data_IF_771096783274
#
_entry.id   IF_771096783274
#
_cell.length_a   1.000
_cell.length_b   1.000
_cell.length_c   1.000
_cell.angle_alpha   90.00
_cell.angle_beta   90.00
_cell.angle_gamma   90.00
#
_symmetry.space_group_name_H-M   'P 1'
#
loop_
_entity.id
_entity.type
_entity.pdbx_description
1 polymer ?
#
# COMPACT_ATOMS: atom_id res chain seq x y z
N UNK A 1 0.96 -17.57 4.50
CA UNK A 1 -0.34 -16.83 4.66
C UNK A 1 -1.33 -17.53 3.75
N UNK A 2 -1.12 -17.95 2.72
CA UNK A 2 -2.19 -18.47 1.80
C UNK A 2 -2.89 -19.79 2.52
N UNK A 3 -2.25 -20.53 3.54
CA UNK A 3 -2.90 -21.44 4.20
C UNK A 3 -4.02 -20.92 4.98
N UNK A 4 -4.03 -19.50 5.25
CA UNK A 4 -4.94 -19.31 6.51
C UNK A 4 -6.13 -18.25 5.81
N UNK A 5 -5.75 -17.41 4.43
CA UNK A 5 -6.33 -17.04 3.72
C UNK A 5 -7.07 -17.32 2.50
N UNK A 6 -6.88 -19.02 1.95
CA UNK A 6 -6.80 -19.36 0.53
C UNK A 6 -8.36 -18.82 0.17
N UNK A 7 -9.67 -18.70 0.88
CA UNK A 7 -10.68 -18.55 0.50
C UNK A 7 -10.96 -17.22 -0.06
N UNK A 8 -10.57 -16.26 0.02
CA UNK A 8 -10.58 -15.03 -0.02
C UNK A 8 -9.73 -14.10 -0.89
N UNK A 9 -10.26 -13.22 -2.16
CA UNK A 9 -9.50 -12.87 -3.33
C UNK A 9 -8.53 -12.07 -2.59
N UNK A 10 -6.97 -12.41 -3.32
CA UNK A 10 -5.86 -11.69 -3.01
C UNK A 10 -5.29 -10.64 -4.19
N UNK A 11 -4.61 -9.63 -4.01
CA UNK A 11 -4.40 -8.75 -4.29
C UNK A 11 -2.79 -8.11 -3.76
N UNK A 12 -1.74 -7.60 -4.96
CA UNK A 12 -1.09 -6.81 -4.35
C UNK A 12 -0.62 -6.11 -5.19
N UNK A 13 -0.41 -4.80 -5.17
CA UNK A 13 -0.01 -3.19 -5.56
C UNK A 13 1.40 -3.34 -5.53
N UNK A 14 2.25 -3.33 -6.65
CA UNK A 14 3.56 -3.56 -6.89
C UNK A 14 3.88 -2.30 -6.23
N UNK A 15 5.18 -2.69 -5.47
CA UNK A 15 5.71 -1.57 -4.95
C UNK A 15 6.94 -1.28 -5.60
N UNK A 16 7.88 0.18 -4.62
CA UNK A 16 9.05 0.26 -5.58
C UNK A 16 10.00 -1.07 -5.54
N UNK A 17 10.24 -2.14 -3.97
CA UNK A 17 10.99 -2.95 -4.27
C UNK A 17 11.03 -3.62 -5.26
N UNK A 18 9.49 -4.35 -6.04
CA UNK A 18 9.41 -4.91 -6.83
C UNK A 18 10.04 -4.21 -8.32
N UNK A 19 9.42 -3.11 -8.76
CA UNK A 19 9.84 -2.34 -9.96
C UNK A 19 11.47 -2.18 -9.59
N UNK A 20 12.30 -2.06 -8.61
CA UNK A 20 13.88 -2.44 -8.67
C UNK A 20 14.38 -3.58 -9.52
N UNK A 21 13.68 -4.45 -9.26
CA UNK A 21 13.90 -5.64 -10.30
C UNK A 21 13.37 -5.55 -11.53
N UNK A 22 12.60 -5.14 -12.10
CA UNK A 22 12.05 -4.66 -12.97
C UNK A 22 13.37 -3.83 -13.73
N UNK A 23 13.89 -2.23 -13.27
CA UNK A 23 14.51 -1.68 -13.71
C UNK A 23 15.80 -2.60 -13.71
N UNK A 24 16.02 -3.05 -12.63
CA UNK A 24 17.75 -3.79 -13.15
C UNK A 24 17.39 -4.89 -14.17
N UNK A 25 16.85 -5.41 -14.17
CA UNK A 25 16.68 -6.67 -15.69
C UNK A 25 16.99 -5.93 -16.91
N UNK A 26 16.00 -4.29 -16.96
CA UNK A 26 15.90 -3.76 -17.93
C UNK A 26 17.68 -3.05 -18.50
N UNK A 27 18.43 -3.24 -17.84
CA UNK A 27 19.51 -2.77 -18.30
C UNK A 27 20.69 -3.70 -18.75
N UNK A 28 20.32 -5.02 -18.58
CA UNK A 28 20.81 -6.50 -19.12
C UNK A 28 20.15 -7.09 -20.26
N UNK A 29 20.14 -7.00 -21.07
CA UNK A 29 19.48 -7.26 -22.40
C UNK A 29 18.82 -9.08 -22.52
N UNK A 30 20.06 -9.57 -21.59
CA UNK A 30 20.09 -10.83 -21.77
C UNK A 30 19.28 -11.57 -20.38
N UNK A 31 18.67 -11.03 -19.42
CA UNK A 31 17.75 -11.38 -18.41
C UNK A 31 16.31 -10.13 -19.11
N UNK A 32 16.29 -9.88 -19.93
CA UNK A 32 15.17 -8.52 -19.83
C UNK A 32 14.09 -9.36 -19.71
N UNK A 33 12.87 -8.93 -18.95
CA UNK A 33 11.78 -9.59 -18.47
C UNK A 33 11.51 -11.15 -17.66
N UNK A 34 12.42 -11.50 -17.80
CA UNK A 34 13.15 -12.99 -17.03
C UNK A 34 12.48 -12.80 -15.50
N UNK A 35 12.95 -11.99 -14.89
CA UNK A 35 12.78 -11.74 -13.15
C UNK A 35 11.46 -11.26 -12.55
N UNK A 36 11.02 -9.92 -14.00
CA UNK A 36 9.47 -10.02 -14.15
C UNK A 36 8.75 -10.90 -14.12
N UNK A 37 9.37 -11.80 -15.24
CA UNK A 37 8.20 -12.85 -15.64
C UNK A 37 7.89 -13.80 -14.10
N UNK A 38 9.24 -14.33 -13.63
CA UNK A 38 9.09 -15.44 -11.96
C UNK A 38 8.35 -14.46 -11.23
N UNK A 39 8.50 -13.54 -10.99
CA UNK A 39 7.58 -12.70 -9.99
C UNK A 39 6.08 -13.20 -10.49
N UNK A 40 5.91 -12.61 -11.21
CA UNK A 40 4.26 -12.49 -11.79
C UNK A 40 4.02 -13.70 -11.54
N UNK A 41 4.57 -14.93 -12.23
CA UNK A 41 4.50 -16.19 -11.63
C UNK A 41 4.10 -16.63 -10.66
N UNK A 42 4.89 -16.36 -9.84
CA UNK A 42 5.07 -16.94 -8.68
C UNK A 42 3.43 -16.24 -7.88
N UNK A 43 3.22 -14.90 -8.07
CA UNK A 43 1.73 -14.68 -7.73
C UNK A 43 0.65 -15.18 -8.36
N UNK A 44 0.81 -15.45 -9.50
CA UNK A 44 -0.18 -16.68 -10.05
C UNK A 44 -0.39 -18.08 -10.06
N UNK A 45 0.67 -18.56 -9.14
CA UNK A 45 0.77 -20.18 -8.86
C UNK A 45 -0.14 -19.62 -7.37
N UNK A 46 0.11 -18.41 -6.61
CA UNK A 46 -0.82 -18.67 -5.28
C UNK A 46 -1.97 -18.14 -5.79
N UNK A 47 -2.42 -17.64 -6.37
CA UNK A 47 -3.77 -17.31 -7.09
C UNK A 47 -3.78 -15.93 -6.55
N UNK A 48 -2.53 -14.93 -6.71
CA UNK A 48 -2.79 -13.61 -6.54
C UNK A 48 -2.84 -12.57 -7.86
N UNK A 49 -3.65 -11.54 -8.03
CA UNK A 49 -3.83 -10.73 -8.99
C UNK A 49 -2.82 -9.78 -8.34
N UNK A 50 -2.68 -8.85 -9.06
CA UNK A 50 -1.94 -7.41 -9.29
C UNK A 50 -2.12 -5.98 -10.35
N UNK A 51 -1.00 -4.98 -9.90
CA UNK A 51 -1.43 -3.99 -10.29
C UNK A 51 0.27 -3.24 -10.46
N UNK A 52 0.46 -2.88 -11.55
CA UNK A 52 1.69 -2.04 -11.78
C UNK A 52 1.77 -1.04 -11.02
N UNK A 53 3.05 -0.75 -10.75
CA UNK A 53 3.55 0.34 -10.24
C UNK A 53 2.96 1.40 -10.27
N UNK A 54 2.17 2.24 -9.07
CA UNK A 54 1.55 3.51 -9.47
C UNK A 54 -0.04 3.41 -9.96
N UNK A 55 0.13 2.18 -10.70
CA UNK A 55 -1.77 1.84 -11.03
C UNK A 55 -2.81 1.64 -10.06
N UNK A 56 -3.48 2.37 -9.79
CA UNK A 56 -4.56 1.84 -9.14
C UNK A 56 -5.48 0.17 -9.38
N UNK A 57 -5.91 -0.34 -8.10
CA UNK A 57 -6.57 -1.64 -8.05
C UNK A 57 -8.30 -0.69 -7.36
N UNK A 58 -9.19 -0.90 -7.82
CA UNK A 58 -10.41 -0.35 -7.30
C UNK A 58 -11.06 -1.62 -6.78
N UNK A 59 -11.66 -1.42 -5.34
CA UNK A 59 -12.08 -2.33 -4.36
C UNK A 59 -13.61 -1.78 -4.19
N UNK A 60 -14.95 -2.12 -4.44
CA UNK A 60 -16.06 -1.33 -3.55
C UNK A 60 -15.82 0.81 -3.81
N UNK A 61 -15.43 0.87 -5.05
CA UNK A 61 -15.28 2.40 -5.36
C UNK A 61 -14.00 2.86 -4.97
N UNK A 62 -13.45 2.11 -3.69
CA UNK A 62 -11.86 2.85 -3.30
C UNK A 62 -10.85 2.02 -4.28
N UNK A 63 -10.02 3.18 -4.20
CA UNK A 63 -8.82 3.43 -4.93
C UNK A 63 -7.27 2.36 -3.73
N UNK A 64 -6.95 1.18 -4.03
CA UNK A 64 -5.96 1.17 -3.77
C UNK A 64 -4.51 1.29 -4.53
N UNK A 65 -3.06 1.42 -4.02
CA UNK A 65 -1.92 1.98 -4.81
C UNK A 65 -0.68 1.65 -3.98
N UNK A 66 0.58 1.77 -4.38
CA UNK A 66 1.92 1.40 -2.86
C UNK A 66 1.83 2.86 -3.26
N UNK A 67 2.11 3.70 -4.29
CA UNK A 67 2.20 4.72 -4.29
C UNK A 67 1.50 5.53 -4.81
N UNK A 68 1.02 6.39 -4.93
CA UNK A 68 0.50 7.13 -5.60
C UNK A 68 1.02 8.13 -6.57
N UNK A 69 0.45 8.77 -7.81
CA UNK A 69 1.91 9.46 -8.15
C UNK A 69 0.65 10.53 -8.72
N UNK A 70 1.83 11.81 -8.45
CA UNK A 70 0.94 12.88 -8.91
C UNK A 70 0.99 13.15 -10.54
N UNK A 71 0.41 14.00 -11.23
CA UNK A 71 0.19 14.39 -12.22
C UNK A 71 1.55 14.85 -13.46
N UNK A 72 2.36 14.55 -12.51
CA UNK A 72 4.07 14.63 -13.11
C UNK A 72 4.99 13.11 -12.57
N UNK A 73 4.00 12.47 -12.39
CA UNK A 73 4.29 10.94 -12.31
C UNK A 73 5.41 10.93 -11.42
N UNK A 74 5.14 11.57 -9.85
CA UNK A 74 6.12 12.01 -8.98
C UNK A 74 5.26 11.33 -7.50
N UNK A 75 5.82 10.39 -7.38
CA UNK A 75 5.23 9.85 -5.46
C UNK A 75 4.79 11.20 -4.39
N UNK A 76 4.06 11.15 -4.27
CA UNK A 76 3.87 11.45 -2.96
C UNK A 76 4.31 11.60 -1.87
N UNK A 77 5.15 12.63 -0.88
CA UNK A 77 6.03 12.48 0.14
C UNK A 77 5.87 13.54 0.90
N UNK A 78 6.72 13.02 2.22
CA UNK A 78 6.61 14.03 3.25
C UNK A 78 5.77 14.51 4.34
N UNK A 79 5.61 15.40 5.03
CA UNK A 79 4.79 15.02 6.20
C UNK A 79 3.32 15.07 5.92
N UNK A 80 3.14 15.91 4.72
CA UNK A 80 1.52 16.12 4.35
C UNK A 80 1.16 15.27 3.36
N UNK A 81 2.07 14.73 2.89
CA UNK A 81 1.50 13.70 1.92
C UNK A 81 -0.18 13.34 1.26
N UNK A 82 -0.84 13.01 2.66
CA UNK A 82 -1.91 12.64 3.01
C UNK A 82 -3.21 13.93 2.63
N UNK A 83 -2.53 15.17 2.80
CA UNK A 83 -3.64 16.02 2.97
C UNK A 83 -3.25 16.56 1.49
N UNK A 84 -1.83 16.31 0.64
CA UNK A 84 -1.79 16.81 -0.49
C UNK A 84 -2.77 15.69 -1.98
N UNK A 85 -2.22 14.46 -0.95
CA UNK A 85 -3.06 13.38 -2.11
C UNK A 85 -4.68 13.58 -2.07
N UNK A 86 -4.85 14.13 -0.90
CA UNK A 86 -6.69 14.07 -0.69
C UNK A 86 -7.29 15.44 -1.07
N UNK A 87 -6.49 16.66 -1.54
CA UNK A 87 -6.77 17.68 -2.25
C UNK A 87 -6.65 17.55 -3.65
N UNK A 88 -6.01 16.66 -4.30
CA UNK A 88 -6.18 16.02 -5.90
C UNK A 88 -7.23 14.80 -6.31
N UNK A 89 -7.11 13.97 -4.62
CA UNK A 89 -7.84 12.93 -5.58
C UNK A 89 -9.56 13.33 -5.44
N UNK A 90 -10.17 12.32 -6.43
CA UNK A 90 -11.74 12.74 -6.64
C UNK A 90 -12.23 11.43 -5.78
N UNK A 91 -11.80 10.38 -5.06
CA UNK A 91 -12.44 9.41 -4.39
C UNK A 91 -11.59 8.68 -3.21
N UNK A 92 -12.15 8.26 -2.82
CA UNK A 92 -11.14 7.51 -1.41
C UNK A 92 -9.94 6.73 -1.86
N UNK A 93 -8.71 6.69 -1.52
CA UNK A 93 -7.89 5.91 -1.62
C UNK A 93 -6.71 5.75 -0.62
N UNK A 94 -6.53 4.53 -0.50
CA UNK A 94 -5.80 3.29 -0.08
C UNK A 94 -4.17 3.85 -0.35
N UNK A 95 -2.66 3.44 0.36
CA UNK A 95 -1.74 3.30 -0.07
C UNK A 95 -0.95 3.36 0.90
N UNK A 96 0.08 2.87 0.43
CA UNK A 96 1.23 2.46 1.55
C UNK A 96 2.53 3.28 1.33
N UNK A 97 3.69 2.25 1.11
CA UNK A 97 4.78 3.34 1.17
C UNK A 97 5.83 4.29 1.90
N UNK A 98 5.07 5.18 2.29
CA UNK A 98 5.58 5.57 3.36
C UNK A 98 5.45 5.51 5.37
N UNK A 99 5.44 3.90 5.12
CA UNK A 99 4.89 2.87 6.69
C UNK A 99 4.55 3.84 7.23
N UNK A 100 3.88 4.92 7.28
CA UNK A 100 3.18 5.84 8.23
C UNK A 100 1.30 5.30 8.02
N UNK A 101 1.29 5.18 9.78
CA UNK A 101 -0.68 4.75 9.61
C UNK A 101 -1.00 5.93 9.91
N UNK A 102 -1.97 6.31 8.87
CA UNK A 102 -2.92 7.84 8.50
C UNK A 102 -3.96 7.42 7.71
N UNK A 103 -5.13 7.98 8.84
CA UNK A 103 -6.46 8.39 8.50
C UNK A 103 -6.68 9.71 7.86
N UNK A 104 -6.99 10.35 6.94
CA UNK A 104 -6.94 11.97 6.91
C UNK A 104 -8.61 12.14 5.68
N UNK A 105 -9.64 12.82 6.01
CA UNK A 105 -10.89 13.11 5.87
C UNK A 105 -10.67 14.28 5.17
N UNK A 106 -10.59 14.18 3.57
CA UNK A 106 -10.58 15.92 2.86
C UNK A 106 -11.78 16.07 2.64
N UNK A 107 -12.05 16.97 3.19
CA UNK A 107 -13.37 18.02 2.70
C UNK A 107 -13.53 18.85 1.85
N UNK A 108 -14.21 18.47 0.50
CA UNK A 108 -13.86 19.29 -0.99
C UNK A 108 -14.90 20.80 -0.45
N UNK A 109 -14.63 21.93 -1.22
CA UNK A 109 -15.52 22.52 -1.43
C UNK A 109 -16.50 23.02 -2.48
N UNK A 110 -17.52 23.16 -1.93
CA UNK A 110 -18.88 23.45 -2.65
C UNK A 110 -19.54 22.14 -2.75
N UNK A 111 -19.48 21.60 -2.30
CA UNK A 111 -20.53 20.31 -2.11
C UNK A 111 -20.10 19.74 -0.61
N UNK A 112 -21.37 18.92 -0.15
CA UNK A 112 -20.97 18.18 1.13
C UNK A 112 -20.31 16.58 0.24
N UNK A 113 -19.20 17.09 -0.22
CA UNK A 113 -18.42 15.84 -0.66
C UNK A 113 -17.13 15.82 0.54
N UNK A 114 -16.16 14.74 0.65
CA UNK A 114 -15.41 14.15 1.08
C UNK A 114 -14.75 13.04 0.48
N UNK A 115 -13.35 12.97 0.51
CA UNK A 115 -12.44 12.11 0.21
C UNK A 115 -11.83 11.29 1.65
N UNK A 116 -11.52 10.48 1.39
CA UNK A 116 -11.07 9.78 2.93
C UNK A 116 -9.56 9.32 2.31
N UNK A 117 -8.66 9.33 2.55
CA UNK A 117 -7.43 9.39 2.38
C UNK A 117 -6.11 8.25 3.25
N UNK A 118 -6.18 6.93 3.29
CA UNK A 118 -5.79 5.52 4.32
C UNK A 118 -3.94 5.37 3.89
N UNK A 119 -3.18 6.12 4.54
CA UNK A 119 -1.59 5.37 4.81
C UNK A 119 -1.88 4.22 6.02
N UNK A 120 -1.47 3.19 5.44
CA UNK A 120 -1.59 1.75 6.06
C UNK A 120 -0.74 1.74 6.67
N UNK A 121 0.66 2.34 7.18
CA UNK A 121 1.31 1.97 7.53
C UNK A 121 2.28 0.66 7.24
N UNK A 122 3.09 -0.31 8.16
CA UNK A 122 3.84 -1.26 7.11
C UNK A 122 3.62 -2.60 8.04
N UNK A 123 3.28 -3.83 7.67
CA UNK A 123 3.28 -4.62 8.18
C UNK A 123 4.51 -5.89 8.45
N UNK A 124 5.48 -5.09 9.09
CA UNK A 124 6.56 -5.52 9.24
C UNK A 124 6.97 -6.28 10.88
N UNK A 125 7.69 -6.61 11.27
CA UNK A 125 8.04 -7.41 12.45
C UNK A 125 8.09 -5.68 13.21
N UNK A 126 7.37 -5.55 14.61
CA UNK A 126 7.40 -4.47 15.91
C UNK A 126 8.66 -3.91 15.92
N UNK A 127 8.93 -2.60 15.73
CA UNK A 127 10.20 -2.06 15.62
C UNK A 127 10.88 -2.41 14.76
N UNK A 128 10.95 -3.56 13.66
CA UNK A 128 11.96 -3.36 12.34
C UNK A 128 12.13 -2.38 11.53
N UNK A 129 13.45 -2.17 11.18
CA UNK A 129 13.73 -0.77 9.94
C UNK A 129 14.71 -1.41 9.78
N UNK A 130 14.17 -1.36 8.31
CA UNK A 130 15.23 -1.59 7.18
C UNK A 130 16.28 -0.49 7.10
N UNK A 131 17.24 -0.87 6.82
CA UNK A 131 18.65 -0.55 7.02
C UNK A 131 18.98 0.77 6.30
N UNK A 132 18.17 0.85 4.94
CA UNK A 132 18.13 2.71 4.25
C UNK A 132 17.51 2.94 4.75
N UNK A 133 16.78 2.96 6.10
CA UNK A 133 16.19 4.02 6.61
C UNK A 133 16.27 4.21 8.31
N UNK A 134 17.31 4.08 8.38
CA UNK A 134 17.43 3.77 10.06
C UNK A 134 17.67 5.45 10.29
N UNK A 135 18.48 6.26 9.29
CA UNK A 135 18.50 7.75 9.51
C UNK A 135 17.60 8.33 9.53
N UNK A 136 16.43 7.97 8.75
CA UNK A 136 14.69 8.50 8.23
C UNK A 136 13.50 7.78 9.24
N UNK A 137 13.56 7.46 10.53
CA UNK A 137 12.95 6.45 10.87
C UNK A 137 11.46 7.57 11.58
N UNK A 138 11.27 8.87 11.49
CA UNK A 138 10.63 9.62 12.47
C UNK A 138 9.03 9.27 11.00
N UNK A 139 8.22 8.63 12.61
CA UNK A 139 6.85 8.42 12.07
C UNK A 139 6.59 6.76 11.43
N UNK A 140 7.20 6.10 11.20
CA UNK A 140 6.57 4.28 11.18
C UNK A 140 6.22 3.82 12.25
N UNK A 141 5.47 3.23 11.87
CA UNK A 141 3.90 2.26 12.16
C UNK A 141 3.71 1.20 11.62
N UNK A 142 3.96 0.30 12.45
CA UNK A 142 3.74 -1.15 12.27
C UNK A 142 2.78 -2.28 12.39
N UNK A 143 1.86 -2.10 11.63
CA UNK A 143 0.45 -2.65 12.18
C UNK A 143 0.14 -2.91 10.59
N UNK A 144 -1.33 -4.02 10.75
CA UNK A 144 -1.98 -4.41 9.76
C UNK A 144 -3.39 -3.67 9.95
N UNK A 145 -3.73 -3.09 8.60
CA UNK A 145 -4.97 -2.20 8.40
C UNK A 145 -5.99 -2.59 8.13
N UNK A 146 -7.08 -2.72 8.32
CA UNK A 146 -8.28 -3.27 8.67
C UNK A 146 -9.02 -1.88 7.94
N UNK A 147 -9.87 -2.22 7.10
CA UNK A 147 -11.23 -1.17 6.29
C UNK A 147 -12.56 -1.88 6.17
N UNK A 148 -13.53 -1.22 7.07
CA UNK A 148 -14.74 -1.23 6.58
C UNK A 148 -15.44 -0.05 5.46
N UNK A 149 -15.44 -0.98 4.31
CA UNK A 149 -15.97 0.28 3.06
C UNK A 149 -17.56 -0.59 2.47
N UNK A 150 -18.15 0.38 2.30
CA UNK A 150 -19.72 0.80 2.05
C UNK A 150 -19.94 1.73 1.30
N UNK A 151 -20.91 1.79 -0.03
CA UNK A 151 -20.93 3.21 -0.25
C UNK A 151 -20.18 3.76 -1.19
N UNK A 152 -19.04 2.93 -2.04
CA UNK A 152 -18.07 3.40 -2.51
C UNK A 152 -17.34 4.57 -1.67
N UNK A 153 -17.12 3.93 0.36
CA UNK A 153 -16.74 5.25 1.21
C UNK A 153 -15.36 3.98 1.71
N UNK A 154 -14.34 4.65 2.28
CA UNK A 154 -13.96 3.91 3.37
C UNK A 154 -14.69 4.47 4.95
N UNK A 155 -15.69 4.03 5.53
CA UNK A 155 -16.27 4.13 6.45
C UNK A 155 -15.50 3.66 7.92
N UNK A 156 -14.75 2.98 8.06
CA UNK A 156 -14.14 2.44 8.88
C UNK A 156 -12.75 2.15 8.94
N UNK A 157 -11.46 2.65 9.37
CA UNK A 157 -10.25 2.05 9.34
C UNK A 157 -9.96 1.54 10.84
N UNK A 158 -9.25 0.81 11.05
CA UNK A 158 -8.77 0.03 12.02
C UNK A 158 -6.86 -0.26 12.00
N UNK A 159 -6.26 0.34 12.74
CA UNK A 159 -4.77 0.00 12.75
C UNK A 159 -4.38 -0.76 13.82
N UNK A 160 -4.42 -2.47 13.63
CA UNK A 160 -4.20 -3.42 14.85
C UNK A 160 -2.19 -2.93 14.28
N UNK A 161 -1.93 -3.22 15.54
CA UNK A 161 -0.61 -3.41 15.99
C UNK A 161 0.06 -4.11 15.78
N UNK A 162 1.59 -4.05 15.21
CA UNK A 162 2.43 -5.56 14.99
C UNK A 162 2.68 -6.26 16.59
N UNK A 163 3.29 -5.18 17.39
CA UNK A 163 3.36 -5.66 18.81
C UNK A 163 1.91 -5.76 19.20
N UNK A 164 0.37 -6.14 19.08
CA UNK A 164 -0.47 -7.07 19.54
C UNK A 164 -0.23 -8.21 19.01
N UNK A 165 -0.37 -8.27 17.08
CA UNK A 165 -0.32 -9.22 16.46
C UNK A 165 0.57 -10.29 17.28
N UNK A 166 1.70 -10.48 17.58
CA UNK A 166 3.11 -11.14 18.23
C UNK A 166 2.79 -11.20 19.47
N UNK A 167 2.04 -10.56 20.37
CA UNK A 167 1.59 -11.07 21.12
C UNK A 167 0.70 -12.20 21.71
N UNK A 168 -0.48 -11.82 21.01
CA UNK A 168 -1.80 -12.82 20.79
C UNK A 168 -1.19 -14.07 19.81
N UNK A 169 -0.60 -14.03 18.99
CA UNK A 169 -0.54 -15.14 17.76
C UNK A 169 1.18 -15.17 17.59
N UNK A 170 1.92 -14.89 18.17
CA UNK A 170 3.39 -15.02 17.71
C UNK A 170 3.90 -16.05 18.82
N UNK A 171 3.38 -16.84 19.49
CA UNK A 171 3.84 -17.78 20.28
C UNK A 171 3.40 -19.13 19.54
N UNK A 172 4.50 -19.35 18.98
CA UNK A 172 4.75 -20.56 18.37
C UNK A 172 6.28 -21.31 19.06
#
# INVERSE_FOLDING_TARGET
LNKYIKDYPHHICIGNHELRVHKFEEKIPEIAGMMKHELYSAFEDYGWTHTEYGEFKYVAGVAFVHAPLNIMGKEYGGKNAEVQIGNDSLHDLVFGHTHKARDWKAVKIGYDKWVRIVNVGCSLPYGHIEEYAKLNMNGWSWCVTELGIWDNHVQETNFVSMDRLEREYGKT
#
